data_IF_242573312247
#
_entry.id   IF_242573312247
#
_cell.length_a   1.000
_cell.length_b   1.000
_cell.length_c   1.000
_cell.angle_alpha   90.00
_cell.angle_beta   90.00
_cell.angle_gamma   90.00
#
_symmetry.space_group_name_H-M   'P 1'
#
loop_
_entity.id
_entity.type
_entity.pdbx_description
1 polymer ?
#
# COMPACT_ATOMS: atom_id res chain seq x y z
N UNK A 1 7.73 -3.00 -23.49
CA UNK A 1 6.65 -2.31 -22.44
C UNK A 1 6.52 -0.99 -22.51
N UNK A 2 5.10 -0.57 -22.16
CA UNK A 2 4.79 0.73 -22.73
C UNK A 2 4.53 1.48 -21.01
N UNK A 3 4.18 2.67 -21.05
CA UNK A 3 4.41 2.93 -19.66
C UNK A 3 3.09 2.77 -18.92
N UNK A 4 1.78 2.73 -19.41
CA UNK A 4 0.95 2.07 -19.33
C UNK A 4 0.92 1.09 -18.53
N UNK A 5 1.84 -0.03 -19.26
CA UNK A 5 1.86 -1.14 -18.39
C UNK A 5 2.78 -1.04 -16.93
N UNK A 6 3.61 -0.39 -16.81
CA UNK A 6 4.09 -0.17 -15.36
C UNK A 6 2.81 0.90 -14.58
N UNK A 7 2.38 1.59 -15.08
CA UNK A 7 1.17 2.45 -14.45
C UNK A 7 0.06 1.63 -13.69
N UNK A 8 -0.55 1.05 -14.71
CA UNK A 8 -1.36 0.04 -14.56
C UNK A 8 -1.22 -1.29 -13.75
N UNK A 9 -0.17 -1.80 -13.68
CA UNK A 9 0.05 -3.51 -13.12
C UNK A 9 1.25 -3.31 -12.39
N UNK A 10 2.20 -2.21 -12.22
CA UNK A 10 2.74 -2.40 -11.39
C UNK A 10 3.05 -0.92 -10.59
N UNK A 11 2.68 0.12 -10.39
CA UNK A 11 2.76 1.26 -9.79
C UNK A 11 1.21 1.12 -9.43
N UNK A 12 0.27 0.33 -8.60
CA UNK A 12 -1.04 0.29 -8.18
C UNK A 12 -0.85 1.32 -6.74
N UNK A 13 -1.84 2.06 -6.89
CA UNK A 13 -1.59 3.00 -5.36
C UNK A 13 -0.39 4.40 -6.13
N UNK A 14 0.15 4.38 -6.85
CA UNK A 14 1.39 5.24 -6.59
C UNK A 14 2.75 3.83 -6.82
N UNK A 15 3.92 4.65 -6.46
CA UNK A 15 5.27 4.53 -6.30
C UNK A 15 5.10 2.94 -5.07
N UNK A 16 5.48 1.94 -5.61
CA UNK A 16 5.62 0.93 -4.37
C UNK A 16 4.97 0.18 -4.43
N UNK A 17 3.69 0.06 -5.53
CA UNK A 17 2.32 -0.53 -5.20
C UNK A 17 1.50 -0.32 -3.74
N UNK A 18 1.69 0.78 -2.97
CA UNK A 18 1.40 1.86 -1.73
C UNK A 18 0.22 1.49 -1.51
N UNK A 19 -1.21 1.30 -2.76
CA UNK A 19 -2.36 1.12 -2.04
C UNK A 19 -2.46 -0.33 -1.77
N UNK A 20 -1.44 -1.37 -1.74
CA UNK A 20 -1.15 -2.36 -0.85
C UNK A 20 -1.57 -2.06 0.95
N UNK A 21 -0.28 -1.26 0.90
CA UNK A 21 -0.38 -1.19 2.76
C UNK A 21 -0.97 -0.05 2.65
N UNK A 22 -1.63 0.95 1.84
CA UNK A 22 -3.22 1.83 2.94
C UNK A 22 -4.15 0.58 2.82
N UNK A 23 -4.25 -0.46 1.98
CA UNK A 23 -5.38 -1.49 2.58
C UNK A 23 -4.95 -2.47 4.33
N UNK A 24 -4.14 -2.17 4.49
CA UNK A 24 -2.66 -2.89 5.59
C UNK A 24 -3.58 -2.33 6.55
N UNK A 25 -3.07 -0.66 6.03
CA UNK A 25 -2.91 0.34 7.48
C UNK A 25 -4.48 0.48 7.82
N UNK A 26 -5.50 0.47 6.94
CA UNK A 26 -7.02 0.69 7.01
C UNK A 26 -8.00 -0.38 7.62
N UNK A 27 -7.34 -1.57 7.33
CA UNK A 27 -8.49 -2.91 7.90
C UNK A 27 -7.68 -3.88 8.77
N UNK A 28 -6.52 -3.59 9.18
CA UNK A 28 -5.38 -4.63 9.71
C UNK A 28 -4.70 -3.84 11.03
N UNK A 29 -4.51 -2.82 10.81
CA UNK A 29 -3.91 -1.77 12.11
C UNK A 29 -4.18 -1.55 13.36
N UNK A 30 -3.37 -2.01 14.65
CA UNK A 30 -3.84 -2.43 15.79
C UNK A 30 -3.36 -1.07 16.48
N UNK A 31 -2.28 -0.09 16.00
CA UNK A 31 -1.81 1.15 16.74
C UNK A 31 -3.30 2.65 16.62
N UNK A 32 -3.41 3.41 17.31
CA UNK A 32 -4.11 4.24 16.95
C UNK A 32 -3.46 5.16 15.66
N UNK A 33 -1.84 4.95 15.42
CA UNK A 33 -1.46 5.73 14.39
C UNK A 33 -1.57 5.76 13.29
N UNK A 34 -1.58 3.76 13.22
CA UNK A 34 -1.65 3.28 12.22
C UNK A 34 -2.98 3.42 11.37
N UNK A 35 -3.89 3.64 12.08
CA UNK A 35 -5.52 3.29 11.78
C UNK A 35 -5.87 4.81 11.37
N UNK A 36 -5.41 5.69 11.72
CA UNK A 36 -5.62 7.38 11.80
C UNK A 36 -4.70 7.02 9.99
N UNK A 37 -3.67 6.74 10.18
CA UNK A 37 -3.03 7.01 8.81
C UNK A 37 -3.60 6.33 7.47
N UNK A 38 -4.24 4.85 7.90
CA UNK A 38 -5.03 4.37 7.25
C UNK A 38 -6.55 4.80 6.54
N UNK A 39 -7.10 5.29 7.26
CA UNK A 39 -8.43 6.36 6.94
C UNK A 39 -8.09 7.32 6.19
N UNK A 40 -7.21 8.22 6.21
CA UNK A 40 -6.65 9.29 5.43
C UNK A 40 -6.14 9.03 4.39
N UNK A 41 -5.38 7.83 3.94
CA UNK A 41 -4.54 6.97 2.87
C UNK A 41 -5.07 6.22 1.77
N UNK A 42 -6.29 5.54 2.20
CA UNK A 42 -7.03 4.91 1.60
C UNK A 42 -7.54 5.22 0.16
N UNK A 43 -8.40 6.22 0.69
CA UNK A 43 -9.10 7.29 -0.57
C UNK A 43 -8.26 7.77 -1.48
N UNK A 44 -6.88 8.64 -1.35
CA UNK A 44 -6.23 8.84 -1.99
C UNK A 44 -5.27 7.83 -2.92
N UNK A 45 -5.29 6.76 -2.44
CA UNK A 45 -4.52 5.45 -2.63
C UNK A 45 -4.93 4.69 -3.82
N UNK A 46 -6.54 5.06 -3.58
CA UNK A 46 -7.46 4.16 -4.58
C UNK A 46 -6.93 4.98 -5.99
N UNK A 47 -6.86 6.39 -5.76
CA UNK A 47 -6.58 7.09 -7.26
C UNK A 47 -5.22 7.18 -7.37
N UNK A 48 -4.54 6.29 -6.99
CA UNK A 48 -2.66 6.46 -7.04
C UNK A 48 -1.85 7.70 -6.72
N UNK A 49 -2.62 8.24 -5.77
CA UNK A 49 -2.15 9.52 -4.96
C UNK A 49 -1.64 8.87 -3.70
N UNK A 50 -0.28 8.94 -3.77
CA UNK A 50 0.41 8.28 -2.50
C UNK A 50 1.21 9.25 -1.86
N UNK A 51 1.74 9.97 -1.87
CA UNK A 51 2.18 11.19 -0.60
C UNK A 51 1.68 11.17 0.73
N UNK A 52 0.46 10.78 0.81
CA UNK A 52 -0.50 11.02 2.02
C UNK A 52 0.40 9.48 2.82
N UNK A 53 0.66 8.54 1.85
CA UNK A 53 1.41 7.27 3.10
C UNK A 53 2.91 7.31 3.24
N UNK A 54 3.58 8.14 1.96
CA UNK A 54 4.90 7.65 1.58
C UNK A 54 5.29 8.98 3.09
N UNK A 55 4.56 9.70 3.19
CA UNK A 55 4.96 10.60 4.56
C UNK A 55 4.50 10.33 5.74
N UNK A 56 3.14 9.96 5.91
CA UNK A 56 2.49 9.53 6.84
C UNK A 56 2.91 8.16 7.31
N UNK A 57 3.39 7.25 6.89
CA UNK A 57 4.61 5.97 7.20
C UNK A 57 5.05 6.41 6.75
N UNK A 58 6.68 7.02 7.25
CA UNK A 58 7.98 7.41 6.98
C UNK A 58 8.57 6.60 5.95
N UNK A 59 8.58 6.42 4.83
CA UNK A 59 8.97 5.06 3.52
C UNK A 59 10.26 5.36 3.84
N UNK A 60 10.02 6.74 2.97
CA UNK A 60 10.91 7.65 2.73
C UNK A 60 12.78 7.40 3.56
N UNK A 61 12.54 7.65 4.79
CA UNK A 61 13.36 7.65 5.45
C UNK A 61 13.35 6.46 6.63
N UNK A 62 12.31 5.50 6.32
CA UNK A 62 12.68 4.21 6.59
C UNK A 62 13.58 3.14 5.87
N UNK A 63 14.77 2.72 6.03
CA UNK A 63 15.04 1.44 4.91
C UNK A 63 14.09 0.23 5.44
N UNK A 64 13.45 0.14 6.14
CA UNK A 64 12.48 -1.03 6.55
C UNK A 64 11.28 -1.25 5.42
N UNK A 65 10.49 0.12 5.04
CA UNK A 65 9.71 -0.32 4.34
C UNK A 65 10.09 0.03 2.80
N UNK A 66 11.27 0.66 2.48
CA UNK A 66 12.47 0.59 1.07
C UNK A 66 11.89 -1.16 0.40
N UNK A 67 12.29 -2.04 1.63
CA UNK A 67 12.37 -3.56 0.57
C UNK A 67 11.33 -3.63 0.10
N UNK A 68 10.12 -3.84 0.74
CA UNK A 68 8.74 -3.93 0.03
C UNK A 68 8.39 -2.90 -0.94
N UNK A 69 8.87 -2.08 -0.76
CA UNK A 69 8.75 -1.00 -2.09
C UNK A 69 9.67 -1.02 -3.06
N UNK A 70 10.41 -1.79 -3.12
CA UNK A 70 11.32 -2.56 -4.60
C UNK A 70 10.43 -3.66 -4.69
N UNK A 71 10.55 -4.67 -3.52
CA UNK A 71 10.45 -6.34 -4.24
C UNK A 71 8.79 -6.26 -4.75
N UNK A 72 7.56 -5.20 -4.21
CA UNK A 72 6.44 -5.52 -4.63
C UNK A 72 6.29 -5.32 -6.26
N UNK A 73 6.90 -3.95 -6.62
CA UNK A 73 6.83 -3.45 -8.08
C UNK A 73 7.59 -4.59 -9.01
N UNK A 74 8.81 -5.11 -8.03
CA UNK A 74 9.70 -6.20 -9.09
C UNK A 74 8.70 -7.26 -9.69
N UNK A 75 7.93 -7.81 -8.15
CA UNK A 75 7.18 -9.15 -7.95
C UNK A 75 6.12 -8.82 -9.36
N UNK A 76 5.32 -7.77 -9.24
CA UNK A 76 4.04 -7.32 -9.78
C UNK A 76 4.86 -7.50 -11.39
N UNK A 77 5.79 -6.63 -11.36
CA UNK A 77 6.74 -6.75 -12.75
C UNK A 77 6.39 -7.99 -14.25
N UNK A 78 7.05 -8.57 -12.60
CA UNK A 78 7.24 -10.23 -13.58
C UNK A 78 6.38 -11.23 -13.86
N UNK A 79 5.34 -10.83 -12.77
CA UNK A 79 3.58 -11.35 -13.05
C UNK A 79 3.32 -10.88 -14.54
N UNK A 80 3.27 -9.30 -14.46
CA UNK A 80 2.21 -8.75 -15.54
C UNK A 80 3.09 -9.44 -16.54
N UNK A 81 4.24 -9.43 -16.75
CA UNK A 81 5.26 -9.69 -17.99
C UNK A 81 4.86 -11.03 -18.26
N UNK A 82 4.78 -12.40 -17.57
CA UNK A 82 4.73 -13.27 -18.06
C UNK A 82 2.96 -13.57 -18.52
N UNK A 83 2.11 -13.19 -17.80
CA UNK A 83 0.76 -13.32 -18.04
C UNK A 83 1.06 -11.99 -19.46
N UNK A 84 1.24 -11.35 -19.47
CA UNK A 84 1.36 -10.51 -21.56
C UNK A 84 2.37 -11.29 -22.38
N UNK A 85 3.26 -12.27 -21.93
CA UNK A 85 3.77 -12.93 -22.69
C UNK A 85 3.58 -14.42 -23.00
N UNK A 86 2.65 -14.63 -22.31
CA UNK A 86 2.30 -16.03 -22.30
C UNK A 86 0.36 -16.20 -23.07
N UNK A 87 0.33 -14.76 -23.36
CA UNK A 87 -1.12 -14.33 -24.26
C UNK A 87 -2.09 -14.59 -23.22
N UNK A 88 -1.97 -14.33 -21.45
CA UNK A 88 -3.36 -14.32 -20.83
C UNK A 88 -4.14 -13.19 -20.86
N UNK A 89 -3.01 -11.73 -21.26
CA UNK A 89 -3.62 -10.72 -20.85
C UNK A 89 -3.18 -10.17 -22.00
N UNK A 90 -4.07 -9.74 -22.68
CA UNK A 90 -4.10 -8.01 -23.68
C UNK A 90 -2.92 -7.44 -23.50
N UNK A 91 -2.05 -6.88 -24.31
CA UNK A 91 -1.10 -5.75 -24.34
C UNK A 91 -2.13 -4.38 -24.13
N UNK A 92 -1.68 -3.57 -23.60
CA UNK A 92 -1.67 -2.21 -23.19
C UNK A 92 -1.73 -1.93 -24.74
N UNK A 93 -2.73 -0.86 -25.13
CA UNK A 93 -3.09 -0.37 -26.13
C UNK A 93 -3.58 1.38 -26.54
N UNK A 94 -3.71 1.47 -25.06
CA UNK A 94 -4.48 3.39 -24.63
C UNK A 94 -4.23 3.93 -23.50
N UNK A 95 -3.78 5.02 -23.52
CA UNK A 95 -3.52 6.18 -22.54
C UNK A 95 -4.83 6.41 -21.79
N UNK A 96 -4.74 5.64 -20.72
CA UNK A 96 -6.00 5.89 -19.80
C UNK A 96 -5.75 7.31 -18.40
N UNK A 97 -6.39 8.11 -18.08
CA UNK A 97 -5.97 8.74 -16.81
C UNK A 97 -5.04 8.16 -15.39
N UNK A 98 -4.17 8.56 -15.20
CA UNK A 98 -3.65 7.36 -14.13
C UNK A 98 -4.47 7.64 -12.79
N UNK A 99 -5.49 8.58 -12.99
CA UNK A 99 -5.89 8.90 -11.61
C UNK A 99 -7.31 7.75 -11.10
N UNK A 100 -7.30 6.74 -12.42
CA UNK A 100 -8.64 5.99 -12.21
C UNK A 100 -8.28 4.91 -11.19
N UNK A 101 -9.11 4.20 -10.71
CA UNK A 101 -8.63 2.74 -10.01
C UNK A 101 -8.63 1.77 -10.83
N UNK A 102 -7.47 1.09 -10.12
CA UNK A 102 -6.66 0.35 -10.17
C UNK A 102 -7.33 -0.41 -11.56
N UNK A 103 -7.88 -1.45 -11.05
CA UNK A 103 -8.67 -2.76 -12.26
C UNK A 103 -9.52 -1.88 -13.28
N UNK A 104 -10.30 -0.66 -13.16
CA UNK A 104 -10.44 -0.06 -14.63
C UNK A 104 -9.62 0.78 -15.01
N UNK A 105 -8.31 1.12 -14.94
CA UNK A 105 -7.65 1.58 -15.51
C UNK A 105 -7.36 0.63 -16.46
N UNK A 106 -6.78 -0.69 -15.86
CA UNK A 106 -6.00 -1.74 -16.14
C UNK A 106 -7.18 -2.59 -16.98
N UNK A 107 -8.51 -2.08 -17.20
CA UNK A 107 -9.39 -2.86 -18.11
C UNK A 107 -9.62 -1.86 -19.17
N UNK A 108 -9.76 -0.76 -19.34
CA UNK A 108 -9.69 0.56 -20.44
C UNK A 108 -8.49 0.40 -21.09
N UNK A 109 -7.36 0.22 -20.53
CA UNK A 109 -6.16 0.63 -21.25
C UNK A 109 -5.71 -0.71 -22.35
N UNK A 110 -6.25 -1.85 -21.90
CA UNK A 110 -5.99 -3.30 -22.38
C UNK A 110 -7.26 -3.12 -23.56
N UNK A 111 -7.95 -2.85 -24.19
CA UNK A 111 -9.00 -2.20 -24.68
C UNK A 111 -10.12 -3.58 -24.30
N UNK A 112 -10.54 -3.21 -22.85
CA UNK A 112 -11.87 -3.58 -22.34
C UNK A 112 -11.46 -4.85 -21.80
N UNK A 113 -10.49 -5.67 -22.04
CA UNK A 113 -10.16 -7.11 -20.99
C UNK A 113 -10.10 -7.35 -19.69
N UNK A 114 -11.24 -7.55 -19.75
CA UNK A 114 -11.54 -8.71 -18.10
C UNK A 114 -10.27 -9.17 -17.06
N UNK A 115 -9.66 -9.78 -18.19
CA UNK A 115 -8.29 -10.77 -17.88
C UNK A 115 -7.86 -9.92 -16.85
N UNK A 116 -7.25 -8.13 -18.10
CA UNK A 116 -5.88 -7.10 -16.73
C UNK A 116 -6.74 -7.11 -15.72
N UNK A 117 -7.97 -6.61 -15.23
CA UNK A 117 -8.46 -6.34 -14.18
C UNK A 117 -8.28 -6.73 -12.94
N UNK A 118 -8.41 -8.29 -13.37
CA UNK A 118 -8.14 -9.84 -12.66
C UNK A 118 -6.92 -9.49 -12.32
N UNK A 119 -6.20 -9.53 -13.54
CA UNK A 119 -4.50 -9.53 -13.13
C UNK A 119 -3.94 -8.48 -11.86
N UNK A 120 -4.68 -7.59 -12.29
CA UNK A 120 -4.77 -6.19 -11.39
C UNK A 120 -5.18 -6.37 -9.94
N UNK A 121 -5.95 -7.19 -9.90
CA UNK A 121 -6.40 -7.80 -8.88
C UNK A 121 -5.56 -8.50 -8.07
N UNK A 122 -5.01 -9.52 -8.24
CA UNK A 122 -3.98 -10.72 -8.04
C UNK A 122 -3.07 -9.78 -7.85
N UNK A 123 -1.74 -9.02 -8.80
CA UNK A 123 -0.94 -7.95 -8.21
C UNK A 123 -1.25 -7.02 -7.28
N UNK A 124 -2.45 -6.95 -6.75
CA UNK A 124 -2.76 -5.85 -5.38
C UNK A 124 -2.51 -7.33 -4.18
N UNK A 125 -2.92 -8.44 -4.24
CA UNK A 125 -3.31 -9.11 -3.71
C UNK A 125 -1.53 -9.65 -3.14
N UNK A 126 -1.30 -10.07 -3.90
CA UNK A 126 0.44 -10.13 -4.33
C UNK A 126 1.48 -9.17 -3.32
N UNK A 127 1.62 -8.08 -3.86
CA UNK A 127 1.88 -7.09 -3.06
C UNK A 127 1.22 -6.50 -1.49
N UNK A 128 0.22 -7.17 -1.38
CA UNK A 128 -0.47 -7.11 0.06
C UNK A 128 0.54 -8.07 1.10
N UNK A 129 0.62 -9.16 0.27
CA UNK A 129 1.61 -10.17 1.18
C UNK A 129 2.71 -9.83 0.99
N UNK A 130 3.30 -9.56 0.03
CA UNK A 130 4.51 -8.48 0.42
C UNK A 130 4.91 -7.73 1.51
N UNK A 131 3.51 -6.79 1.49
CA UNK A 131 3.91 -6.05 2.91
C UNK A 131 3.75 -6.19 4.11
N UNK A 132 2.46 -7.40 4.12
CA UNK A 132 1.70 -7.76 5.54
C UNK A 132 2.89 -8.20 6.92
N UNK A 133 4.48 -8.99 6.34
CA UNK A 133 5.41 -8.83 7.15
C UNK A 133 5.44 -7.91 7.72
N UNK A 134 5.93 -7.09 6.64
CA UNK A 134 6.73 -5.78 7.35
C UNK A 134 5.56 -4.68 8.09
N UNK A 135 4.79 -4.87 7.43
CA UNK A 135 3.37 -3.79 8.29
C UNK A 135 3.52 -4.56 9.85
N UNK A 136 2.99 -6.08 9.85
CA UNK A 136 3.05 -6.32 10.98
C UNK A 136 3.92 -6.26 12.12
N UNK A 137 4.52 -6.03 11.54
CA UNK A 137 6.16 -5.67 13.03
C UNK A 137 6.24 -4.39 13.03
N UNK A 138 5.96 -3.38 12.33
CA UNK A 138 5.88 -1.59 11.99
C UNK A 138 4.41 -1.51 13.20
N UNK A 139 3.19 -1.95 12.88
CA UNK A 139 2.31 -1.52 13.83
C UNK A 139 2.59 -2.33 15.01
N UNK A 140 3.39 -3.43 15.33
CA UNK A 140 3.58 -3.81 16.31
C UNK A 140 4.27 -2.84 17.56
N UNK A 141 5.36 -2.51 16.94
CA UNK A 141 6.36 -1.64 17.20
C UNK A 141 5.52 -0.19 17.82
N UNK A 142 5.11 0.58 16.46
CA UNK A 142 4.21 1.44 17.18
C UNK A 142 2.56 1.14 18.36
N UNK A 143 2.34 0.67 18.38
CA UNK A 143 1.49 -0.54 19.54
C UNK A 143 1.89 -0.18 20.26
N UNK A 144 3.22 -1.18 21.01
CA UNK A 144 4.32 -1.04 21.97
C UNK A 144 4.59 0.69 22.72
N UNK A 145 5.00 1.43 21.50
CA UNK A 145 5.47 2.38 21.45
C UNK A 145 4.36 3.78 22.46
N UNK A 146 3.15 3.72 21.77
CA UNK A 146 1.81 3.87 22.52
C UNK A 146 1.27 2.96 23.53
N UNK A 147 1.32 2.05 24.07
CA UNK A 147 0.74 1.34 25.43
C UNK A 147 2.07 1.87 26.38
N UNK A 148 3.59 2.29 26.20
CA UNK A 148 4.68 2.12 26.88
C UNK A 148 4.64 4.37 27.25
N UNK A 149 3.93 5.07 26.54
CA UNK A 149 4.17 6.52 26.64
C UNK A 149 2.74 6.39 27.60
N UNK A 150 1.53 5.54 27.49
CA UNK A 150 -0.01 5.68 28.20
C UNK A 150 0.88 4.99 29.83
N UNK A 151 1.10 4.32 30.11
CA UNK A 151 1.97 4.11 31.30
C UNK A 151 2.78 5.06 31.68
N UNK A 152 4.12 5.58 31.13
CA UNK A 152 4.82 6.47 31.67
C UNK A 152 3.67 8.25 32.14
N UNK A 153 2.50 8.34 31.48
CA UNK A 153 1.63 9.26 31.69
C UNK A 153 1.03 8.75 32.79
N UNK A 154 0.26 7.45 32.91
CA UNK A 154 -0.15 6.87 33.65
C UNK A 154 0.81 7.09 35.52
N UNK A 155 2.07 6.86 35.27
CA UNK A 155 2.60 7.05 36.54
C UNK A 155 2.83 7.97 36.98
N UNK A 156 3.02 9.20 36.13
CA UNK A 156 3.59 10.97 36.48
C UNK A 156 2.30 11.39 36.89
N UNK A 157 0.78 11.40 36.65
CA UNK A 157 -0.39 11.09 37.43
C UNK A 157 -0.53 11.03 38.65
N UNK A 158 -0.32 9.46 38.81
CA UNK A 158 0.04 9.08 40.74
C UNK A 158 0.37 10.09 41.31
N UNK A 159 1.35 10.49 41.12
CA UNK A 159 1.91 11.00 42.65
C UNK A 159 1.42 12.47 43.22
N UNK A 160 0.08 12.91 42.80
CA UNK A 160 -0.64 14.20 42.63
C UNK A 160 -1.69 13.95 43.27
N UNK A 161 -2.48 12.22 43.86
CA UNK A 161 -3.50 12.58 44.31
C UNK A 161 -3.24 11.52 45.90
N UNK A 162 -2.26 11.61 46.52
CA UNK A 162 -1.68 11.12 47.74
C UNK A 162 -1.63 12.49 48.70
N UNK A 163 -1.69 13.87 47.66
CA UNK A 163 -1.48 15.05 48.91
C UNK A 163 -2.54 15.96 49.61
N UNK A 164 -4.02 15.22 49.48
CA UNK A 164 -4.76 15.92 50.00
C UNK A 164 -5.49 15.15 51.23
#
# INVERSE_FOLDING_TARGET
MTEQFFQWFVYIGGAGATLSLCILLAFFSKSAYGKTIGRVTIIPGIFNINEPVIFGVPIVMNPYFAIPFVLAPLTMGIITWAATVLHLVSRTVALVPWTLPGPIGALMTTAWDWRAAVLCIINIIVATFIYYPFFKIWDRNQLKAEQDAAKADAEKAAPAAVAE
#
